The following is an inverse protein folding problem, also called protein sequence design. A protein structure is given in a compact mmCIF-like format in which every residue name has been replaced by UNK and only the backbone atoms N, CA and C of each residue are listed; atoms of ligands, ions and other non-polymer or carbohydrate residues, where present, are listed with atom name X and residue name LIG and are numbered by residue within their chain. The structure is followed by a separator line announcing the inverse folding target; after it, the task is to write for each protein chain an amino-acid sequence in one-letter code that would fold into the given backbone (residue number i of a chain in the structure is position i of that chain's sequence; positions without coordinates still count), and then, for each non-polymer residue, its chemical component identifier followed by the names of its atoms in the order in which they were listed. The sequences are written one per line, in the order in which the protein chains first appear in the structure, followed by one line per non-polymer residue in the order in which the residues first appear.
data_IF_615742120589
#
_entry.id   IF_615742120589
#
_cell.length_a   1.000
_cell.length_b   1.000
_cell.length_c   1.000
_cell.angle_alpha   90.00
_cell.angle_beta   90.00
_cell.angle_gamma   90.00
#
_symmetry.space_group_name_H-M   'P 1'
#
loop_
_entity.id
_entity.type
_entity.pdbx_description
1 polymer ?
#
# COMPACT_ATOMS: atom_id res chain seq x y z
N UNK A 1 -3.75 -6.98 -10.55
CA UNK A 1 -3.65 -8.21 -10.23
C UNK A 1 -2.63 -8.96 -10.88
N UNK A 2 -2.97 -8.67 -12.29
CA UNK A 2 -2.17 -9.36 -13.59
C UNK A 2 -0.97 -9.10 -13.87
N UNK A 3 -0.12 -7.64 -12.95
CA UNK A 3 0.86 -7.42 -13.47
C UNK A 3 2.02 -8.27 -12.29
N UNK A 4 1.45 -9.03 -11.14
CA UNK A 4 2.18 -8.93 -10.35
C UNK A 4 2.45 -10.80 -10.17
N UNK A 5 3.84 -10.98 -9.91
CA UNK A 5 4.44 -12.02 -10.50
C UNK A 5 5.05 -12.94 -8.82
N UNK A 6 4.80 -14.05 -9.04
CA UNK A 6 5.43 -14.91 -7.87
C UNK A 6 6.81 -15.39 -8.07
N UNK A 7 7.23 -15.14 -7.47
CA UNK A 7 8.94 -15.71 -6.77
C UNK A 7 8.81 -17.36 -7.08
N UNK A 8 8.32 -17.72 -6.68
CA UNK A 8 8.69 -19.52 -6.61
C UNK A 8 9.51 -20.06 -6.19
N UNK A 9 9.49 -21.09 -6.53
CA UNK A 9 10.96 -21.92 -5.62
C UNK A 9 12.27 -21.45 -6.62
N UNK A 10 12.96 -20.69 -6.06
CA UNK A 10 14.46 -20.16 -6.51
C UNK A 10 15.63 -20.58 -5.90
N UNK A 11 15.40 -20.69 -4.63
CA UNK A 11 16.89 -21.43 -3.82
C UNK A 11 17.10 -20.26 -2.74
N UNK A 12 18.26 -20.60 -2.93
CA UNK A 12 19.26 -19.40 -1.69
C UNK A 12 19.47 -18.16 -2.50
N UNK A 13 20.27 -18.55 -3.89
CA UNK A 13 20.79 -17.48 -4.97
C UNK A 13 19.84 -17.22 -5.91
N UNK A 14 18.90 -17.88 -6.03
CA UNK A 14 18.00 -17.72 -7.08
C UNK A 14 18.00 -18.92 -8.62
N UNK A 15 19.20 -19.89 -7.93
CA UNK A 15 19.59 -21.06 -9.41
C UNK A 15 19.38 -22.09 -8.84
N UNK A 16 18.07 -22.09 -8.01
CA UNK A 16 17.51 -23.79 -8.08
C UNK A 16 18.43 -24.94 -8.08
N UNK A 17 19.56 -24.66 -7.87
CA UNK A 17 20.42 -25.47 -7.34
C UNK A 17 20.27 -26.65 -6.09
N UNK A 18 19.46 -26.64 -5.80
CA UNK A 18 19.06 -27.58 -4.40
C UNK A 18 17.95 -28.52 -5.00
N UNK A 19 17.59 -27.34 -5.81
CA UNK A 19 16.24 -28.13 -6.43
C UNK A 19 16.50 -29.23 -7.39
N UNK A 20 17.87 -28.41 -8.29
CA UNK A 20 18.16 -29.78 -9.25
C UNK A 20 18.84 -30.89 -9.03
N UNK A 21 19.20 -30.64 -7.96
CA UNK A 21 19.99 -31.62 -6.87
C UNK A 21 19.01 -33.27 -6.51
N UNK A 22 17.91 -32.26 -5.82
CA UNK A 22 16.99 -33.23 -5.17
C UNK A 22 16.14 -33.65 -7.21
N UNK A 23 16.18 -33.51 -7.62
CA UNK A 23 15.26 -34.33 -9.07
C UNK A 23 16.77 -34.53 -10.06
N UNK A 24 17.81 -34.93 -9.00
CA UNK A 24 18.60 -35.42 -9.88
C UNK A 24 19.52 -35.33 -11.42
N UNK A 25 19.37 -33.39 -11.44
CA UNK A 25 19.75 -32.94 -12.54
C UNK A 25 18.77 -32.75 -13.60
N UNK A 26 17.26 -33.63 -12.83
CA UNK A 26 16.34 -33.32 -14.44
C UNK A 26 15.05 -31.62 -14.18
N UNK A 27 15.99 -30.47 -14.99
CA UNK A 27 15.63 -29.25 -15.14
C UNK A 27 14.56 -29.18 -15.64
N UNK A 28 13.83 -30.16 -16.48
CA UNK A 28 12.21 -30.21 -16.40
C UNK A 28 11.29 -30.25 -15.77
N UNK A 29 11.61 -31.27 -14.31
CA UNK A 29 10.83 -31.18 -13.18
C UNK A 29 11.32 -30.05 -12.04
N UNK A 30 12.20 -29.41 -12.19
CA UNK A 30 12.58 -27.93 -11.58
C UNK A 30 11.52 -27.31 -12.30
N UNK A 31 11.20 -26.76 -13.21
CA UNK A 31 10.25 -25.97 -14.09
C UNK A 31 9.21 -26.42 -14.05
N UNK A 32 8.70 -27.14 -13.59
CA UNK A 32 7.50 -28.35 -13.24
C UNK A 32 6.97 -27.98 -11.63
N UNK A 33 7.61 -27.99 -11.30
CA UNK A 33 7.41 -27.78 -9.67
C UNK A 33 7.56 -26.01 -9.37
N UNK A 34 8.39 -25.42 -10.34
CA UNK A 34 8.29 -23.96 -10.17
C UNK A 34 7.28 -23.63 -10.60
N UNK A 35 6.30 -24.01 -11.67
CA UNK A 35 4.87 -23.81 -12.45
C UNK A 35 3.78 -23.98 -11.52
N UNK A 36 4.04 -25.42 -11.23
CA UNK A 36 3.05 -25.89 -10.03
C UNK A 36 2.65 -25.21 -9.03
N UNK A 37 3.66 -24.60 -8.30
CA UNK A 37 3.70 -23.66 -7.14
C UNK A 37 2.83 -22.80 -7.07
N UNK A 38 3.36 -21.77 -8.42
CA UNK A 38 3.00 -20.96 -8.62
C UNK A 38 1.09 -21.07 -8.93
N UNK A 39 0.83 -21.89 -9.54
CA UNK A 39 -0.26 -22.05 -9.70
C UNK A 39 -1.45 -22.26 -8.74
N UNK A 40 -0.41 -23.22 -7.53
CA UNK A 40 -1.13 -23.58 -6.26
C UNK A 40 -1.49 -22.13 -5.59
N UNK A 41 -0.52 -21.38 -5.43
CA UNK A 41 -0.83 -19.81 -5.01
C UNK A 41 -1.55 -18.59 -6.07
N UNK A 42 -2.56 -19.35 -6.90
CA UNK A 42 -3.21 -18.55 -7.51
C UNK A 42 -2.40 -16.96 -8.88
N UNK A 43 -1.62 -17.58 -9.05
CA UNK A 43 -0.40 -16.91 -9.86
C UNK A 43 -0.44 -17.52 -10.96
N UNK A 44 -0.53 -16.56 -12.15
CA UNK A 44 -0.38 -16.71 -13.50
C UNK A 44 0.86 -16.49 -14.47
N UNK A 45 1.50 -15.43 -13.26
CA UNK A 45 3.06 -15.18 -13.38
C UNK A 45 3.92 -15.43 -12.89
N UNK A 46 4.93 -15.63 -13.10
CA UNK A 46 6.19 -16.11 -11.78
C UNK A 46 7.54 -15.52 -12.67
N UNK A 47 8.22 -14.77 -11.48
CA UNK A 47 9.96 -14.88 -12.30
C UNK A 47 10.74 -15.55 -12.51
N UNK A 48 11.48 -15.34 -13.27
CA UNK A 48 11.90 -16.24 -14.36
C UNK A 48 14.19 -15.84 -13.51
N UNK A 49 14.08 -14.90 -13.27
CA UNK A 49 15.55 -14.02 -12.80
C UNK A 49 14.89 -13.79 -11.15
N UNK A 50 15.45 -14.05 -10.48
CA UNK A 50 15.94 -13.64 -9.44
C UNK A 50 17.02 -13.74 -8.30
N UNK A 51 17.20 -12.55 -7.73
CA UNK A 51 18.00 -13.03 -6.54
C UNK A 51 17.69 -14.48 -5.28
N UNK A 52 18.33 -13.82 -4.11
CA UNK A 52 17.24 -15.08 -2.84
C UNK A 52 16.03 -14.50 -2.67
N UNK A 53 15.71 -13.28 -3.35
CA UNK A 53 13.84 -12.84 -2.90
C UNK A 53 13.17 -12.11 -4.72
N UNK A 54 12.06 -12.09 -4.45
CA UNK A 54 11.88 -10.99 -5.23
C UNK A 54 12.13 -9.73 -5.36
N UNK A 55 12.43 -9.18 -6.32
CA UNK A 55 12.88 -7.64 -6.61
C UNK A 55 12.16 -6.81 -5.57
N UNK A 56 12.65 -6.17 -4.86
CA UNK A 56 12.81 -4.94 -4.26
C UNK A 56 11.63 -4.18 -4.57
N UNK A 57 12.62 -3.66 -5.93
CA UNK A 57 11.55 -2.84 -6.50
C UNK A 57 10.24 -3.06 -6.67
N UNK A 58 9.64 -4.33 -6.52
CA UNK A 58 7.96 -4.28 -6.52
C UNK A 58 7.49 -3.50 -5.37
N UNK A 59 8.52 -3.84 -4.13
CA UNK A 59 7.68 -2.80 -3.02
C UNK A 59 7.50 -1.26 -3.28
N UNK A 60 9.10 -0.81 -4.04
CA UNK A 60 8.59 0.18 -4.45
C UNK A 60 7.45 0.51 -5.11
N UNK A 61 7.08 -0.18 -6.17
CA UNK A 61 5.90 0.21 -7.05
C UNK A 61 4.68 0.07 -6.36
N UNK A 62 4.35 -0.61 -5.73
CA UNK A 62 3.27 -0.84 -4.83
C UNK A 62 3.01 0.31 -3.97
N UNK A 63 4.25 0.78 -3.10
CA UNK A 63 3.81 1.48 -2.24
C UNK A 63 3.76 3.07 -2.69
N UNK A 64 4.86 3.22 -4.38
CA UNK A 64 4.24 4.59 -4.80
C UNK A 64 2.80 5.12 -5.25
N UNK A 65 2.59 3.35 -5.99
CA UNK A 65 1.02 3.95 -5.81
C UNK A 65 -0.05 4.37 -5.00
N UNK A 66 0.14 3.80 -3.12
CA UNK A 66 -0.36 4.18 -2.22
C UNK A 66 -0.13 5.63 -2.34
N UNK A 67 1.58 5.64 -2.14
CA UNK A 67 1.74 7.56 -2.00
C UNK A 67 1.17 8.67 -3.23
N UNK A 68 0.64 7.84 -4.03
CA UNK A 68 0.13 8.83 -5.21
C UNK A 68 -1.31 8.69 -4.63
N UNK A 69 -1.79 7.53 -4.42
CA UNK A 69 -3.45 8.11 -3.71
C UNK A 69 -3.44 8.48 -2.02
N UNK A 70 -2.68 8.80 -1.34
CA UNK A 70 -2.11 9.74 -0.12
C UNK A 70 -2.49 11.33 -0.84
N UNK A 71 -1.46 11.16 -2.07
CA UNK A 71 -1.63 12.77 -2.42
C UNK A 71 -2.88 13.30 -3.16
N UNK A 72 -3.60 12.26 -3.87
CA UNK A 72 -4.81 12.90 -4.41
C UNK A 72 -6.03 13.06 -2.67
N UNK A 73 -5.74 12.28 -1.96
CA UNK A 73 -6.67 11.72 -0.67
C UNK A 73 -6.56 13.53 0.08
N UNK A 74 -5.26 13.87 0.02
CA UNK A 74 -4.58 14.98 0.73
C UNK A 74 -4.98 15.97 0.07
N UNK A 75 -5.10 16.53 -1.16
CA UNK A 75 -5.59 17.67 -2.05
C UNK A 75 -6.84 17.49 -1.89
N UNK A 76 -7.71 16.56 -2.27
CA UNK A 76 -9.55 16.23 -2.23
C UNK A 76 -9.90 17.47 -0.64
N UNK A 77 -9.49 16.50 0.14
CA UNK A 77 -10.05 16.59 1.65
C UNK A 77 -9.31 18.04 2.44
N UNK A 78 -8.30 18.39 2.00
CA UNK A 78 -7.92 20.09 1.94
C UNK A 78 -9.00 20.92 1.13
N UNK A 79 -9.69 20.76 0.20
CA UNK A 79 -10.63 21.69 -0.52
C UNK A 79 -12.18 21.18 -0.03
N UNK A 80 -12.09 20.01 0.29
CA UNK A 80 -13.19 20.00 1.64
C UNK A 80 -13.23 21.02 2.92
N UNK A 81 -12.01 20.58 3.66
CA UNK A 81 -11.87 21.87 4.86
C UNK A 81 -11.95 23.33 4.77
N UNK A 82 -11.49 23.71 3.61
CA UNK A 82 -11.94 25.37 2.85
C UNK A 82 -13.13 25.35 2.72
N UNK A 83 -13.98 24.21 2.02
CA UNK A 83 -15.01 24.55 1.60
C UNK A 83 -16.18 24.68 2.67
N UNK A 84 -15.89 23.74 3.82
CA UNK A 84 -16.33 23.93 5.03
C UNK A 84 -16.38 24.89 5.40
N UNK A 85 -15.12 25.72 5.39
CA UNK A 85 -14.97 27.37 5.97
C UNK A 85 -15.65 28.68 5.87
N UNK A 86 -15.80 28.10 4.42
CA UNK A 86 -16.67 28.82 3.64
C UNK A 86 -18.73 28.46 3.74
N UNK A 87 -18.72 27.73 4.24
CA UNK A 87 -19.88 27.04 4.45
C UNK A 87 -20.69 26.37 2.96
N UNK A 88 -19.94 26.30 2.17
CA UNK A 88 -20.36 26.32 0.64
C UNK A 88 -21.00 24.25 0.84
N UNK A 89 -19.98 23.78 1.92
CA UNK A 89 -20.24 22.11 1.92
C UNK A 89 -19.46 21.52 3.21
N UNK A 90 -20.28 20.64 3.72
CA UNK A 90 -19.84 20.34 5.13
C UNK A 90 -20.15 18.39 5.02
N UNK A 91 -18.97 17.92 5.43
CA UNK A 91 -18.94 16.51 5.95
C UNK A 91 -20.62 16.40 6.47
N UNK A 92 -20.95 14.76 6.60
CA UNK A 92 -21.75 14.27 7.36
C UNK A 92 -21.65 14.42 8.73
N UNK A 93 -22.52 15.08 9.50
CA UNK A 93 -22.63 14.66 10.69
C UNK A 93 -23.74 14.05 11.51
N UNK A 94 -23.19 13.27 12.40
CA UNK A 94 -24.08 12.40 13.20
C UNK A 94 -24.93 12.83 14.31
N UNK A 95 -26.03 12.39 14.36
CA UNK A 95 -27.01 12.96 15.45
C UNK A 95 -26.69 13.25 16.66
N UNK A 96 -25.88 12.27 16.96
CA UNK A 96 -24.97 12.28 18.59
C UNK A 96 -23.65 12.67 18.64
N UNK A 97 -22.83 13.64 16.87
CA UNK A 97 -21.57 14.29 17.01
C UNK A 97 -21.27 15.56 17.75
N UNK A 98 -20.99 15.51 19.00
CA UNK A 98 -19.98 16.39 19.10
C UNK A 98 -19.04 17.54 18.81
N UNK A 99 -19.58 18.51 17.99
CA UNK A 99 -18.57 19.15 17.26
C UNK A 99 -16.94 20.09 17.98
N UNK A 100 -17.63 20.77 18.94
CA UNK A 100 -16.87 21.28 20.13
C UNK A 100 -17.38 21.23 21.61
N UNK A 101 -16.88 21.16 22.78
CA UNK A 101 -17.55 21.05 23.83
C UNK A 101 -17.57 22.44 24.43
N UNK A 102 -17.15 23.61 23.64
CA UNK A 102 -17.40 25.08 24.22
C UNK A 102 -18.38 25.41 23.26
N UNK A 103 -18.67 25.03 21.99
CA UNK A 103 -19.78 25.62 20.51
C UNK A 103 -19.99 24.72 20.09
N UNK A 104 -21.77 25.03 20.77
CA UNK A 104 -22.30 24.21 20.29
C UNK A 104 -22.90 24.05 18.54
N UNK A 105 -22.96 25.11 18.18
CA UNK A 105 -22.68 25.04 16.83
C UNK A 105 -21.27 25.17 15.58
N UNK A 106 -20.50 25.02 16.33
CA UNK A 106 -19.77 24.77 15.49
C UNK A 106 -19.58 22.87 14.97
N UNK A 107 -19.52 22.88 13.40
CA UNK A 107 -19.16 21.66 13.02
C UNK A 107 -17.59 21.80 12.40
N UNK A 108 -16.49 20.89 13.01
CA UNK A 108 -15.41 20.69 12.50
C UNK A 108 -15.37 19.45 11.28
N UNK A 109 -14.63 19.58 10.05
CA UNK A 109 -14.61 18.68 9.00
C UNK A 109 -13.28 17.34 9.44
N UNK A 110 -13.83 17.01 10.49
CA UNK A 110 -12.54 15.93 11.38
C UNK A 110 -12.41 15.08 10.82
N UNK A 111 -12.89 14.19 9.93
CA UNK A 111 -12.57 13.42 8.84
C UNK A 111 -12.04 13.25 7.92
N UNK A 112 -11.63 14.41 7.33
CA UNK A 112 -11.26 15.57 6.20
C UNK A 112 -9.51 15.83 7.04
N UNK A 113 -10.08 16.25 7.69
CA UNK A 113 -8.08 16.07 9.02
C UNK A 113 -7.96 14.89 8.90
N UNK A 114 -8.40 13.64 9.57
CA UNK A 114 -8.13 12.60 9.85
C UNK A 114 -7.38 12.06 8.51
N UNK A 115 -7.91 12.06 7.43
CA UNK A 115 -8.01 11.70 5.87
C UNK A 115 -6.42 12.26 5.44
N UNK A 116 -6.19 13.93 5.62
CA UNK A 116 -5.25 14.66 5.51
C UNK A 116 -3.99 13.88 6.22
N UNK A 117 -4.19 13.40 7.90
CA UNK A 117 -3.09 13.45 8.59
C UNK A 117 -2.57 11.70 8.25
N UNK A 118 -3.70 10.84 7.89
CA UNK A 118 -2.99 9.44 7.01
C UNK A 118 -2.72 9.63 5.73
N UNK A 119 -2.77 10.78 5.28
CA UNK A 119 -2.36 10.74 3.40
C UNK A 119 -1.16 11.31 4.06
N UNK A 120 -0.78 11.84 4.19
CA UNK A 120 0.34 12.62 4.82
C UNK A 120 1.37 11.55 4.96
N UNK A 121 1.09 10.46 5.75
CA UNK A 121 1.95 9.03 6.06
C UNK A 121 2.83 8.49 4.97
N UNK A 122 1.22 7.99 4.51
CA UNK A 122 1.32 7.28 2.95
C UNK A 122 2.58 7.72 1.91
N UNK A 123 2.38 9.34 1.68
CA UNK A 123 2.95 10.34 1.09
C UNK A 123 4.77 9.73 1.50
N UNK A 124 5.04 9.77 2.63
CA UNK A 124 6.32 9.56 3.32
C UNK A 124 7.04 8.33 3.20
N UNK A 125 5.93 7.38 3.27
CA UNK A 125 6.38 5.83 2.85
C UNK A 125 7.12 5.73 1.71
N UNK A 126 6.98 6.04 1.04
CA UNK A 126 7.45 6.21 -0.79
C UNK A 126 9.00 6.02 -0.48
N UNK A 127 9.56 6.94 -0.10
CA UNK A 127 10.76 6.99 0.28
C UNK A 127 11.70 6.15 1.26
N UNK A 128 11.00 5.42 1.73
CA UNK A 128 11.69 4.02 2.95
C UNK A 128 11.41 2.96 1.74
N UNK A 129 10.59 2.47 1.14
CA UNK A 129 10.61 1.73 -0.19
C UNK A 129 11.44 1.51 -0.87
N UNK A 130 11.89 3.24 -1.69
CA UNK A 130 12.66 3.28 -2.49
C UNK A 130 14.34 3.32 -2.08
N UNK A 131 14.67 3.74 -0.97
CA UNK A 131 16.09 3.61 -0.38
C UNK A 131 15.95 1.87 0.19
N UNK A 132 15.01 1.14 0.54
CA UNK A 132 15.28 -0.28 0.84
C UNK A 132 15.47 -1.12 -0.82
N UNK A 133 15.47 -0.53 -1.54
CA UNK A 133 15.63 -0.87 -3.03
C UNK A 133 17.14 -0.64 -3.46
N UNK A 134 16.90 0.73 -3.26
CA UNK A 134 18.53 1.31 -3.49
C UNK A 134 19.50 0.63 -3.30
N UNK A 135 19.57 0.40 -1.81
CA UNK A 135 20.60 0.01 -1.09
C UNK A 135 20.89 -1.80 -0.89
N UNK A 136 19.95 -2.73 -1.82
CA UNK A 136 20.25 -3.81 -1.84
C UNK A 136 21.56 -4.70 -2.38
N UNK A 137 22.31 -5.04 -1.62
CA UNK A 137 24.07 -5.59 -2.42
C UNK A 137 23.28 -7.43 -2.78
N UNK A 138 23.91 -7.15 -4.05
CA UNK A 138 23.80 -8.30 -5.32
C UNK A 138 22.91 -9.66 -4.83
N UNK A 139 22.39 -10.43 -4.09
CA UNK A 139 21.18 -11.33 -4.29
C UNK A 139 20.40 -11.24 -3.20
N UNK A 140 21.09 -10.24 -2.27
CA UNK A 140 19.85 -9.72 -1.06
C UNK A 140 20.87 -9.64 -0.03
N UNK A 141 20.28 -8.41 1.06
CA UNK A 141 20.56 -8.41 1.85
C UNK A 141 19.97 -7.81 3.09
N UNK A 142 20.08 -8.36 4.24
CA UNK A 142 18.90 -8.74 5.40
C UNK A 142 18.31 -7.21 6.03
N UNK A 143 19.17 -6.05 5.80
CA UNK A 143 18.36 -4.92 6.08
C UNK A 143 17.11 -4.40 5.93
N UNK A 144 16.46 -5.24 4.37
CA UNK A 144 15.12 -5.05 4.25
C UNK A 144 14.29 -5.81 5.06
N UNK A 145 14.44 -6.73 5.90
CA UNK A 145 13.76 -7.28 6.78
C UNK A 145 12.60 -6.66 7.58
N UNK A 146 13.09 -5.77 8.50
CA UNK A 146 13.23 -5.14 9.59
C UNK A 146 12.06 -4.17 9.20
N UNK A 147 12.64 -3.45 7.99
CA UNK A 147 11.68 -1.95 7.26
C UNK A 147 10.61 -2.60 6.66
N UNK A 148 10.33 -3.83 5.80
CA UNK A 148 9.44 -3.99 5.23
C UNK A 148 8.06 -4.69 5.89
N UNK A 149 8.55 -5.18 7.35
CA UNK A 149 7.69 -5.61 8.42
C UNK A 149 6.53 -4.80 8.72
N UNK A 150 7.49 -3.52 8.62
CA UNK A 150 6.75 -2.12 8.92
C UNK A 150 5.86 -1.01 8.10
N UNK A 151 6.74 -0.81 7.10
CA UNK A 151 6.26 -0.04 5.91
C UNK A 151 5.16 -0.84 4.82
N UNK A 152 5.14 -1.76 5.02
CA UNK A 152 4.09 -2.46 3.72
C UNK A 152 2.99 -2.79 4.97
N UNK A 153 2.76 -2.95 6.34
CA UNK A 153 1.99 -3.27 6.29
C UNK A 153 0.92 -2.19 6.94
N UNK A 154 1.82 -1.11 7.51
CA UNK A 154 1.25 0.30 7.80
C UNK A 154 0.84 0.63 6.58
N UNK A 155 1.78 1.05 5.35
CA UNK A 155 0.90 1.68 4.47
C UNK A 155 -0.74 0.74 3.53
N UNK A 156 -0.22 -0.35 3.85
CA UNK A 156 -2.01 -1.06 3.99
C UNK A 156 -3.13 -0.79 4.63
N UNK A 157 -2.63 -0.73 5.99
CA UNK A 157 -3.92 -0.43 7.01
C UNK A 157 -3.88 0.88 6.90
N UNK A 158 -2.88 1.90 6.92
CA UNK A 158 -3.41 3.57 6.67
C UNK A 158 -4.25 4.16 5.15
N UNK A 159 -3.82 3.53 4.26
CA UNK A 159 -4.56 3.62 3.13
C UNK A 159 -5.86 2.92 3.45
N UNK A 160 -6.33 1.85 3.69
CA UNK A 160 -7.79 0.88 4.44
C UNK A 160 -8.70 2.07 5.44
N UNK A 161 -7.83 2.52 6.37
CA UNK A 161 -8.38 3.55 7.16
C UNK A 161 -8.73 4.68 6.57
N UNK A 162 -7.93 5.28 5.21
CA UNK A 162 -8.02 6.32 4.68
C UNK A 162 -9.23 6.48 4.02
N UNK A 163 -9.49 5.49 3.29
CA UNK A 163 -10.36 4.50 2.29
C UNK A 163 -11.43 4.97 3.09
N UNK A 164 -11.95 4.17 3.91
CA UNK A 164 -12.90 4.02 4.85
C UNK A 164 -13.59 4.83 5.16
N UNK A 165 -12.42 5.73 5.39
CA UNK A 165 -13.01 7.56 6.14
C UNK A 165 -13.61 8.05 5.15
N UNK A 166 -12.88 8.39 4.18
CA UNK A 166 -13.26 8.32 2.56
C UNK A 166 -14.68 8.31 2.08
N UNK A 167 -15.01 7.38 2.06
CA UNK A 167 -16.31 6.94 1.61
C UNK A 167 -17.37 7.30 2.83
N UNK A 168 -16.89 7.13 4.03
CA UNK A 168 -18.32 7.70 4.70
C UNK A 168 -18.55 9.23 4.55
N UNK A 169 -17.21 9.87 4.30
CA UNK A 169 -17.59 11.50 3.48
C UNK A 169 -18.10 11.54 2.71
N UNK A 170 -17.88 10.95 1.57
CA UNK A 170 -18.37 11.29 0.64
C UNK A 170 -19.83 10.68 0.11
N UNK A 171 -20.37 9.75 1.19
CA UNK A 171 -21.62 9.21 1.13
C UNK A 171 -23.13 10.23 1.76
N UNK A 172 -22.47 11.28 2.66
CA UNK A 172 -23.21 12.12 3.32
C UNK A 172 -22.70 13.35 3.01
N UNK A 173 -21.84 13.94 1.78
CA UNK A 173 -21.64 15.33 2.01
C UNK A 173 -22.76 16.20 1.91
N UNK A 174 -22.48 17.03 2.76
CA UNK A 174 -23.92 18.42 2.57
C UNK A 174 -23.63 19.60 2.05
N UNK A 175 -24.69 19.83 0.49
CA UNK A 175 -24.43 21.03 -0.24
C UNK A 175 -25.01 21.90 0.16
N UNK A 176 -24.95 23.29 0.47
CA UNK A 176 -25.33 24.59 0.33
C UNK A 176 -25.47 25.52 -0.80
N UNK A 177 -26.74 25.29 -1.41
CA UNK A 177 -27.04 25.83 -2.65
C UNK A 177 -27.02 27.38 -2.48
N UNK A 178 -27.14 27.57 -1.40
CA UNK A 178 -27.65 29.01 -0.97
C UNK A 178 -27.42 30.09 -0.05
#
# INVERSE_FOLDING_TARGET
REDLRFRGVKGTTGTQASFLQLFKGDSNKVRALDKRVAELAGFNKRYIVTGQTYSRKVDLEVISAISGLGATVHKMCSDIRILASRKELEEPFETSQIGSSAMPYKRNPMRSERCCALARHLITLHSNAANTHAVQWMERTLDDSANRRITLAEAFLTADATLLTLLNICQGLVVYPK
#
